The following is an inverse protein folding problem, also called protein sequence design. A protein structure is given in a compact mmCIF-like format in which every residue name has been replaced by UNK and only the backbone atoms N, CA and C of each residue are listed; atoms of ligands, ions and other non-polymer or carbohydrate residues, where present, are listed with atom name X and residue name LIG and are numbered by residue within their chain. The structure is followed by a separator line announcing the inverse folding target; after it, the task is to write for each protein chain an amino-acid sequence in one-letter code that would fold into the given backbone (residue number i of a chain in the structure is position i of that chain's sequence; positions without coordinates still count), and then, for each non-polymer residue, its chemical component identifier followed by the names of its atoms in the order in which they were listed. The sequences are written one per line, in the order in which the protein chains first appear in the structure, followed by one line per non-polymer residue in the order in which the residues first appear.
data_IF_428894986382
#
_entry.id   IF_428894986382
#
_cell.length_a   1.000
_cell.length_b   1.000
_cell.length_c   1.000
_cell.angle_alpha   90.00
_cell.angle_beta   90.00
_cell.angle_gamma   90.00
#
_symmetry.space_group_name_H-M   'P 1'
#
loop_
_entity.id
_entity.type
_entity.pdbx_description
1 polymer ?
#
# COMPACT_ATOMS: atom_id res chain seq x y z
N UNK A 1 -12.43 -13.52 -3.02
CA UNK A 1 -12.73 -13.44 -4.18
C UNK A 1 -11.44 -13.52 -4.45
N UNK A 2 -10.90 -14.67 -5.60
CA UNK A 2 -9.64 -14.70 -6.25
C UNK A 2 -9.20 -13.66 -7.24
N UNK A 3 -8.05 -13.57 -6.76
CA UNK A 3 -7.43 -12.26 -7.67
C UNK A 3 -7.35 -12.93 -9.38
N UNK A 4 -8.15 -12.25 -10.42
CA UNK A 4 -8.25 -12.37 -11.47
C UNK A 4 -6.65 -12.35 -11.94
N UNK A 5 -6.03 -13.14 -12.73
CA UNK A 5 -4.84 -13.73 -13.53
C UNK A 5 -5.19 -12.97 -14.88
N UNK A 6 -3.98 -12.19 -15.23
CA UNK A 6 -3.98 -11.80 -16.34
C UNK A 6 -4.22 -13.00 -17.70
N UNK A 7 -5.07 -12.98 -18.79
CA UNK A 7 -4.59 -14.11 -19.80
C UNK A 7 -3.81 -14.29 -20.05
N UNK A 8 -2.69 -15.67 -20.24
CA UNK A 8 -1.55 -15.54 -20.62
C UNK A 8 -0.50 -15.55 -20.14
N UNK A 9 -0.62 -14.77 -18.61
CA UNK A 9 0.49 -14.86 -17.94
C UNK A 9 0.87 -16.37 -17.28
N UNK A 10 2.21 -16.03 -17.64
CA UNK A 10 2.88 -17.28 -16.85
C UNK A 10 4.75 -16.70 -15.88
N UNK A 11 4.41 -17.29 -14.47
CA UNK A 11 5.56 -16.76 -13.34
C UNK A 11 6.90 -17.73 -14.08
N UNK A 12 7.97 -18.08 -14.14
CA UNK A 12 9.19 -18.69 -14.09
C UNK A 12 9.52 -17.96 -12.73
N UNK A 13 10.16 -19.40 -12.26
CA UNK A 13 11.39 -19.07 -11.01
C UNK A 13 13.03 -18.77 -11.43
N UNK A 14 13.62 -18.15 -10.95
CA UNK A 14 14.76 -17.89 -11.35
C UNK A 14 15.57 -19.13 -10.58
N UNK A 15 16.97 -19.80 -11.18
CA UNK A 15 17.70 -20.66 -10.53
C UNK A 15 18.85 -19.96 -9.65
N UNK A 16 19.14 -18.50 -9.74
CA UNK A 16 20.00 -18.02 -9.24
C UNK A 16 19.98 -17.95 -7.64
N UNK A 17 21.40 -18.46 -6.89
CA UNK A 17 21.38 -18.70 -5.64
C UNK A 17 20.95 -17.17 -4.78
N UNK A 18 21.15 -16.58 -5.41
CA UNK A 18 21.39 -15.05 -4.79
C UNK A 18 19.92 -14.61 -4.31
N UNK A 19 18.68 -14.67 -5.40
CA UNK A 19 17.62 -14.38 -5.63
C UNK A 19 16.32 -15.96 -4.86
N UNK A 20 15.99 -15.09 -3.82
CA UNK A 20 14.97 -15.98 -3.18
C UNK A 20 13.61 -15.65 -4.04
N UNK A 21 13.45 -16.92 -4.18
CA UNK A 21 11.92 -16.76 -5.45
C UNK A 21 10.84 -16.53 -4.66
N UNK A 22 9.93 -15.62 -4.62
CA UNK A 22 8.65 -15.85 -3.55
C UNK A 22 7.84 -16.92 -4.21
N UNK A 23 6.93 -17.33 -3.04
CA UNK A 23 6.28 -18.52 -3.37
C UNK A 23 4.72 -17.84 -4.18
N UNK A 24 4.27 -16.89 -4.07
CA UNK A 24 3.21 -16.86 -4.73
C UNK A 24 3.84 -15.10 -5.42
N UNK A 25 4.15 -14.97 -6.16
CA UNK A 25 4.18 -13.38 -6.63
C UNK A 25 3.27 -12.34 -7.56
N UNK A 26 2.33 -12.43 -6.38
CA UNK A 26 0.87 -11.51 -6.77
C UNK A 26 0.87 -10.32 -6.49
N UNK A 27 0.86 -9.56 -7.72
CA UNK A 27 0.27 -8.06 -7.54
C UNK A 27 -0.96 -7.72 -7.07
N UNK A 28 -0.99 -6.63 -6.52
CA UNK A 28 -2.33 -6.29 -5.95
C UNK A 28 -2.44 -5.06 -6.78
N UNK A 29 -3.81 -4.65 -6.71
CA UNK A 29 -3.98 -3.43 -7.38
C UNK A 29 -3.80 -2.00 -6.77
N UNK A 30 -2.79 -1.29 -7.83
CA UNK A 30 -2.22 -0.41 -7.39
C UNK A 30 -2.44 1.19 -8.58
N UNK A 31 -1.60 1.98 -8.48
CA UNK A 31 -1.57 3.29 -9.25
C UNK A 31 -2.25 2.89 -10.55
N UNK A 32 -2.16 1.75 -11.58
CA UNK A 32 -2.33 1.65 -12.90
C UNK A 32 -3.93 1.46 -12.71
N UNK A 33 -4.94 1.16 -11.84
CA UNK A 33 -6.09 0.87 -11.71
C UNK A 33 -6.75 2.51 -11.78
N UNK A 34 -5.96 3.27 -11.36
CA UNK A 34 -5.98 5.14 -11.25
C UNK A 34 -6.28 5.94 -12.37
N UNK A 35 -7.77 6.14 -12.75
CA UNK A 35 -7.97 7.35 -14.25
C UNK A 35 -8.05 8.59 -13.90
N UNK A 36 -7.00 9.57 -14.05
CA UNK A 36 -7.39 10.73 -13.68
C UNK A 36 -8.81 11.47 -14.52
N UNK A 37 -8.69 11.21 -15.42
CA UNK A 37 -10.00 11.01 -16.47
C UNK A 37 -11.19 11.11 -16.21
N UNK A 38 -11.48 9.96 -15.62
CA UNK A 38 -12.69 9.43 -15.20
C UNK A 38 -12.54 9.84 -13.31
N UNK A 39 -11.76 9.93 -13.09
CA UNK A 39 -11.96 11.36 -11.50
C UNK A 39 -12.74 12.57 -12.10
N UNK A 40 -11.76 13.33 -12.70
CA UNK A 40 -12.41 14.76 -13.63
C UNK A 40 -13.66 14.46 -13.72
N UNK A 41 -13.92 13.38 -14.39
CA UNK A 41 -15.56 12.82 -15.27
C UNK A 41 -16.39 12.93 -14.19
N UNK A 42 -16.03 12.37 -12.84
CA UNK A 42 -17.22 12.36 -11.55
C UNK A 42 -17.37 13.43 -11.05
N UNK A 43 -16.30 14.31 -10.33
CA UNK A 43 -16.05 15.41 -10.05
C UNK A 43 -17.15 16.59 -10.76
N UNK A 44 -16.79 16.50 -12.09
CA UNK A 44 -17.61 17.61 -12.82
C UNK A 44 -19.18 17.57 -13.08
N UNK A 45 -19.28 15.79 -13.16
CA UNK A 45 -20.50 15.00 -13.82
C UNK A 45 -21.27 15.19 -12.99
N UNK A 46 -21.31 14.78 -11.83
CA UNK A 46 -21.77 14.73 -10.42
C UNK A 46 -22.51 15.52 -10.48
N UNK A 47 -22.08 17.01 -10.03
CA UNK A 47 -22.89 18.57 -9.50
C UNK A 47 -23.47 18.71 -11.00
N UNK A 48 -23.31 18.18 -12.42
CA UNK A 48 -23.91 18.67 -13.49
C UNK A 48 -25.08 17.65 -13.60
N UNK A 49 -24.97 16.46 -13.55
CA UNK A 49 -26.41 15.30 -13.08
C UNK A 49 -27.32 16.08 -12.04
N UNK A 50 -26.96 16.41 -10.64
CA UNK A 50 -27.74 17.17 -9.83
C UNK A 50 -28.39 18.39 -10.33
N UNK A 51 -27.59 19.23 -10.75
CA UNK A 51 -27.75 20.78 -11.26
C UNK A 51 -29.65 20.38 -12.05
N UNK A 52 -29.14 19.54 -13.10
CA UNK A 52 -30.07 19.32 -14.49
C UNK A 52 -31.14 18.22 -13.63
N UNK A 53 -31.17 17.15 -13.45
CA UNK A 53 -31.99 16.37 -12.74
C UNK A 53 -32.94 17.28 -11.82
N UNK A 54 -32.34 17.77 -10.70
CA UNK A 54 -33.53 18.82 -9.87
C UNK A 54 -33.91 19.88 -10.73
N UNK A 55 -33.31 20.34 -11.79
CA UNK A 55 -33.50 21.89 -12.45
C UNK A 55 -33.04 23.03 -11.44
N UNK A 56 -31.92 22.69 -11.05
CA UNK A 56 -31.65 24.37 -10.32
C UNK A 56 -30.73 25.08 -11.32
N UNK A 57 -31.09 26.31 -10.88
CA UNK A 57 -30.32 27.54 -11.55
C UNK A 57 -29.12 26.96 -11.63
N UNK A 58 -28.42 27.71 -13.11
CA UNK A 58 -26.92 27.20 -13.46
C UNK A 58 -25.72 27.44 -13.10
N UNK A 59 -26.24 28.60 -11.93
CA UNK A 59 -25.03 29.18 -10.76
C UNK A 59 -25.23 28.41 -9.86
N UNK A 60 -26.03 27.62 -10.02
CA UNK A 60 -25.57 26.35 -8.59
C UNK A 60 -24.36 25.32 -8.34
N UNK A 61 -24.28 25.25 -10.38
CA UNK A 61 -23.30 23.97 -10.36
C UNK A 61 -21.77 24.64 -9.96
N UNK A 62 -21.22 25.64 -10.10
CA UNK A 62 -19.79 26.03 -9.57
C UNK A 62 -19.65 25.83 -8.15
N UNK A 63 -20.88 25.88 -7.03
CA UNK A 63 -21.12 26.16 -6.04
C UNK A 63 -21.28 24.43 -5.32
N UNK A 64 -22.22 23.74 -6.27
CA UNK A 64 -22.23 22.31 -5.86
C UNK A 64 -20.94 22.00 -6.18
N UNK A 65 -20.31 21.75 -7.53
CA UNK A 65 -18.62 21.55 -7.62
C UNK A 65 -18.06 21.80 -6.57
N UNK A 66 -17.50 22.63 -5.82
CA UNK A 66 -16.81 23.08 -4.71
C UNK A 66 -17.34 22.46 -3.48
N UNK A 67 -18.25 22.59 -3.99
CA UNK A 67 -18.89 21.57 -2.10
C UNK A 67 -18.29 20.24 -2.37
N UNK A 68 -19.33 19.58 -3.06
CA UNK A 68 -18.92 18.65 -3.61
C UNK A 68 -17.56 17.57 -3.85
N UNK A 69 -16.71 18.33 -4.51
CA UNK A 69 -15.49 18.22 -5.04
C UNK A 69 -14.60 17.37 -4.02
N UNK A 70 -14.43 17.50 -2.95
CA UNK A 70 -13.27 16.52 -2.06
C UNK A 70 -14.63 15.50 -1.26
N UNK A 71 -15.88 15.13 -0.71
CA UNK A 71 -16.43 14.05 -0.89
C UNK A 71 -16.54 13.67 -2.14
N UNK A 72 -16.72 13.65 -3.26
CA UNK A 72 -16.84 13.15 -4.40
C UNK A 72 -15.29 12.60 -4.61
N UNK A 73 -14.35 13.00 -4.49
CA UNK A 73 -12.83 12.62 -4.57
C UNK A 73 -12.88 12.03 -3.34
N UNK A 74 -13.04 12.19 -2.41
CA UNK A 74 -12.85 10.70 -1.03
C UNK A 74 -13.39 9.44 -1.45
N UNK A 75 -15.22 9.72 -1.93
CA UNK A 75 -15.62 8.75 -2.18
C UNK A 75 -15.03 7.66 -3.48
N UNK A 76 -14.57 8.50 -4.38
CA UNK A 76 -13.47 7.79 -5.24
C UNK A 76 -12.31 6.69 -4.89
N UNK A 77 -11.80 7.34 -3.90
CA UNK A 77 -10.35 6.82 -3.60
C UNK A 77 -11.64 5.39 -2.81
N UNK A 78 -12.18 5.17 -2.01
CA UNK A 78 -12.44 4.78 -0.97
C UNK A 78 -13.09 3.30 -2.14
N UNK A 79 -13.75 3.81 -3.14
CA UNK A 79 -14.22 2.84 -3.95
C UNK A 79 -13.01 2.22 -4.55
N UNK A 80 -12.29 2.92 -5.22
CA UNK A 80 -10.99 2.63 -5.96
C UNK A 80 -10.33 1.56 -5.34
N UNK A 81 -10.11 1.85 -3.42
CA UNK A 81 -9.80 1.08 -2.89
C UNK A 81 -10.28 -0.25 -2.69
N UNK A 82 -11.94 -0.14 -2.60
CA UNK A 82 -12.31 -1.64 -2.71
C UNK A 82 -12.59 -2.50 -3.41
N UNK A 83 -12.71 -1.93 -4.62
CA UNK A 83 -12.85 -2.44 -5.60
C UNK A 83 -11.99 -2.79 -7.05
N UNK A 84 -10.91 -1.81 -7.15
CA UNK A 84 -9.98 -2.09 -7.92
C UNK A 84 -9.32 -3.51 -7.95
N UNK A 85 -8.99 -3.80 -9.09
CA UNK A 85 -8.63 -4.87 -9.53
C UNK A 85 -6.99 -4.46 -9.84
N UNK A 86 -6.64 -6.26 -9.32
CA UNK A 86 -4.82 -6.19 -10.36
C UNK A 86 -4.56 -6.00 -11.72
N UNK A 87 -3.53 -4.55 -11.72
CA UNK A 87 -3.71 -5.01 -13.06
C UNK A 87 -2.37 -5.70 -14.11
N UNK A 88 -1.73 -6.33 -13.50
CA UNK A 88 -0.63 -7.60 -13.94
C UNK A 88 -0.40 -8.58 -13.06
N UNK A 89 -1.73 -9.37 -12.43
CA UNK A 89 -1.27 -10.11 -11.63
C UNK A 89 -0.95 -11.41 -12.58
N UNK A 90 -0.35 -12.07 -12.43
CA UNK A 90 0.38 -13.24 -13.20
C UNK A 90 0.36 -14.40 -12.48
N UNK A 91 -0.05 -14.67 -11.09
CA UNK A 91 -0.15 -15.98 -10.32
C UNK A 91 -1.18 -15.80 -9.63
N UNK A 92 -2.04 -17.00 -9.47
CA UNK A 92 -3.29 -17.22 -8.68
C UNK A 92 -3.47 -17.37 -7.24
N UNK A 93 -3.72 -16.27 -6.32
CA UNK A 93 -3.81 -16.42 -5.02
C UNK A 93 -4.15 -18.18 -4.73
N UNK A 94 -3.21 -18.54 -3.32
CA UNK A 94 -3.59 -19.94 -2.70
C UNK A 94 -5.36 -19.82 -2.59
N UNK A 95 -5.87 -18.83 -2.23
CA UNK A 95 -7.43 -18.37 -2.25
C UNK A 95 -8.17 -18.94 -1.12
N UNK A 96 -7.09 -19.18 0.28
CA UNK A 96 -7.14 -20.15 1.67
C UNK A 96 -7.97 -19.23 2.42
N UNK A 97 -9.13 -19.39 3.55
CA UNK A 97 -9.19 -18.58 4.52
C UNK A 97 -8.61 -17.72 5.53
N UNK A 98 -8.88 -16.85 5.65
CA UNK A 98 -8.21 -15.67 6.70
C UNK A 98 -8.14 -16.40 8.14
N UNK A 99 -8.27 -17.48 8.45
CA UNK A 99 -8.64 -18.09 9.64
C UNK A 99 -7.25 -19.58 9.41
N UNK A 100 -7.24 -20.04 8.17
CA UNK A 100 -6.15 -20.82 7.61
C UNK A 100 -4.48 -20.07 7.81
N UNK A 101 -4.67 -18.98 7.57
CA UNK A 101 -3.73 -18.15 7.51
C UNK A 101 -3.24 -17.51 9.32
N UNK A 102 -4.52 -16.77 9.83
CA UNK A 102 -4.53 -15.94 11.01
C UNK A 102 -5.42 -16.86 12.24
N UNK A 103 -4.58 -16.73 13.55
CA UNK A 103 -5.15 -17.13 14.88
C UNK A 103 -5.67 -15.58 15.35
N UNK A 104 -6.80 -15.69 15.33
CA UNK A 104 -7.75 -14.24 15.62
C UNK A 104 -7.62 -14.64 16.96
N UNK A 105 -6.73 -13.70 18.49
CA UNK A 105 -6.67 -13.56 19.79
C UNK A 105 -8.28 -12.71 20.19
N UNK A 106 -8.16 -11.43 20.14
CA UNK A 106 -9.08 -10.92 20.07
C UNK A 106 -10.45 -10.72 19.20
N UNK A 107 -11.56 -10.63 20.10
CA UNK A 107 -12.84 -10.96 19.80
C UNK A 107 -13.15 -9.89 18.92
N UNK A 108 -12.75 -8.58 18.49
CA UNK A 108 -13.16 -7.60 17.50
C UNK A 108 -12.61 -7.37 16.75
N UNK A 109 -11.98 -8.44 15.88
CA UNK A 109 -11.33 -9.10 14.82
C UNK A 109 -12.28 -10.21 14.07
N UNK A 110 -13.26 -10.98 14.73
CA UNK A 110 -13.81 -12.19 14.71
C UNK A 110 -14.98 -12.18 13.66
N UNK A 111 -14.93 -10.67 13.25
CA UNK A 111 -16.17 -10.13 12.23
C UNK A 111 -15.10 -10.76 10.63
N UNK A 112 -14.08 -10.92 10.69
CA UNK A 112 -13.48 -11.16 9.51
C UNK A 112 -12.77 -12.23 9.72
N UNK A 113 -13.98 -13.53 8.69
CA UNK A 113 -13.77 -14.92 8.92
C UNK A 113 -13.64 -14.97 7.04
N UNK A 114 -13.34 -16.42 6.89
CA UNK A 114 -13.74 -16.83 5.60
C UNK A 114 -12.58 -16.03 4.35
N UNK A 115 -13.61 -14.98 3.51
CA UNK A 115 -13.06 -14.33 2.50
C UNK A 115 -13.12 -13.38 2.90
N UNK A 116 -13.23 -12.72 4.11
CA UNK A 116 -13.51 -11.17 4.42
C UNK A 116 -12.26 -10.76 4.88
N UNK A 117 -11.09 -10.07 4.20
CA UNK A 117 -10.14 -9.56 4.53
C UNK A 117 -10.27 -8.93 5.35
N UNK A 118 -9.00 -8.32 6.12
CA UNK A 118 -8.60 -7.10 6.73
C UNK A 118 -8.12 -5.92 6.49
N UNK A 119 -8.43 -4.75 6.40
CA UNK A 119 -7.78 -3.74 5.86
C UNK A 119 -6.59 -3.68 6.03
N UNK A 120 -5.58 -3.27 5.64
CA UNK A 120 -4.44 -3.65 5.72
C UNK A 120 -3.57 -2.87 6.69
N UNK A 121 -3.44 -1.98 6.68
CA UNK A 121 -3.29 -1.21 7.91
C UNK A 121 -4.15 -1.83 9.80
N UNK A 122 -5.25 -1.65 9.44
CA UNK A 122 -5.51 -2.47 10.63
C UNK A 122 -5.35 -3.72 10.60
N UNK A 123 -4.93 -4.48 10.00
CA UNK A 123 -4.30 -5.93 10.42
C UNK A 123 -2.69 -5.62 10.83
N UNK A 124 -2.34 -4.70 10.37
CA UNK A 124 -0.37 -4.48 10.81
C UNK A 124 -0.90 -4.18 12.42
N UNK A 125 -1.43 -3.16 12.50
CA UNK A 125 -1.46 -2.37 13.58
C UNK A 125 -1.84 -3.52 14.93
N UNK A 126 -3.02 -4.08 14.17
CA UNK A 126 -3.61 -5.41 14.96
C UNK A 126 -2.39 -6.68 15.58
N UNK A 127 -1.56 -7.17 14.25
CA UNK A 127 -0.90 -7.60 14.81
C UNK A 127 0.70 -7.37 16.09
N UNK A 128 0.55 -6.38 15.21
CA UNK A 128 1.85 -5.30 16.32
C UNK A 128 1.66 -5.27 17.96
N UNK A 129 0.09 -5.18 17.81
CA UNK A 129 -0.40 -5.49 19.45
C UNK A 129 -0.66 -7.04 19.61
N UNK A 130 0.05 -8.03 18.80
CA UNK A 130 -0.31 -9.02 19.71
C UNK A 130 -1.99 -9.60 19.33
N UNK A 131 -2.73 -9.29 18.96
CA UNK A 131 -4.23 -9.20 18.43
C UNK A 131 -4.27 -11.11 17.69
N UNK A 132 -2.96 -11.22 16.86
CA UNK A 132 -2.79 -12.44 16.42
C UNK A 132 -1.46 -13.30 16.35
N UNK A 133 -1.88 -14.28 16.30
CA UNK A 133 -0.72 -15.23 16.90
C UNK A 133 0.43 -15.77 15.72
N UNK A 134 -0.35 -16.42 14.38
CA UNK A 134 0.18 -16.77 13.57
C UNK A 134 0.15 -15.64 12.01
N UNK A 135 1.26 -15.75 11.35
CA UNK A 135 1.33 -15.02 10.27
C UNK A 135 2.24 -16.00 9.43
N UNK A 136 2.30 -16.43 8.42
CA UNK A 136 3.13 -17.06 7.13
C UNK A 136 3.31 -16.14 6.60
N UNK A 137 4.92 -15.78 6.43
CA UNK A 137 5.69 -14.93 5.65
C UNK A 137 5.79 -14.80 4.38
N UNK A 138 4.15 -15.25 3.83
CA UNK A 138 3.70 -15.07 2.07
C UNK A 138 2.18 -14.60 1.93
N UNK A 139 1.42 -14.58 2.66
CA UNK A 139 0.17 -14.94 2.89
C UNK A 139 -0.82 -13.71 2.69
N UNK A 140 -0.31 -12.17 3.51
CA UNK A 140 -0.79 -11.01 3.37
C UNK A 140 -1.32 -10.34 2.52
N UNK A 141 -1.32 -11.09 1.37
CA UNK A 141 -2.44 -10.67 0.02
C UNK A 141 -3.94 -11.53 0.21
N UNK A 142 -4.04 -12.60 0.92
CA UNK A 142 -4.73 -13.29 1.04
C UNK A 142 -6.10 -13.02 2.10
N UNK A 143 -5.12 -12.60 3.08
CA UNK A 143 -5.86 -11.93 4.76
C UNK A 143 -6.29 -10.69 4.37
N UNK A 144 -5.17 -9.86 4.00
CA UNK A 144 -5.29 -8.14 4.18
C UNK A 144 -5.74 -7.80 2.65
N UNK A 145 -6.36 -6.65 2.49
CA UNK A 145 -7.18 -5.81 2.01
C UNK A 145 -6.64 -4.43 1.64
N UNK A 146 -6.59 -4.16 0.56
CA UNK A 146 -5.63 -2.31 0.12
C UNK A 146 -6.68 -1.46 0.37
N UNK A 147 -8.17 -1.98 1.12
CA UNK A 147 -9.35 -0.84 1.66
C UNK A 147 -8.50 -0.05 2.60
N UNK A 148 -8.99 1.28 2.02
CA UNK A 148 -8.48 2.48 3.15
C UNK A 148 -9.22 2.26 4.37
N UNK A 149 -9.70 2.20 5.72
CA UNK A 149 -10.26 2.12 6.74
C UNK A 149 -10.34 3.45 7.00
N UNK A 150 -11.93 3.50 7.68
CA UNK A 150 -12.42 4.63 8.15
C UNK A 150 -11.43 5.85 8.82
N UNK A 151 -10.17 5.62 9.45
CA UNK A 151 -9.54 7.03 10.26
C UNK A 151 -9.03 7.75 9.37
N UNK A 152 -8.76 6.93 8.14
CA UNK A 152 -7.88 7.82 7.00
C UNK A 152 -8.56 9.30 6.38
N UNK A 153 -9.76 9.16 6.77
CA UNK A 153 -10.42 10.16 6.46
C UNK A 153 -10.54 11.59 7.22
N UNK A 154 -10.50 11.05 8.95
CA UNK A 154 -10.40 11.73 9.43
C UNK A 154 -8.61 12.51 9.43
N UNK A 155 -8.23 11.59 9.34
CA UNK A 155 -6.15 12.15 9.12
C UNK A 155 -6.51 12.48 7.67
N UNK A 156 -6.88 12.63 6.96
CA UNK A 156 -7.12 13.44 5.21
C UNK A 156 -7.46 15.00 5.35
N UNK A 157 -8.55 14.95 6.42
CA UNK A 157 -9.15 16.13 6.59
C UNK A 157 -8.68 17.17 8.07
N UNK A 158 -8.03 16.66 8.29
CA UNK A 158 -7.26 16.78 10.21
C UNK A 158 -6.07 16.92 10.25
N UNK A 159 -5.17 16.13 9.26
CA UNK A 159 -3.51 16.47 9.14
C UNK A 159 -3.54 16.93 7.75
N UNK A 160 -3.37 15.86 6.54
CA UNK A 160 -3.02 16.10 5.71
C UNK A 160 -3.16 17.74 4.68
N UNK A 161 -4.66 17.89 5.18
CA UNK A 161 -5.01 19.24 4.13
C UNK A 161 -4.65 20.22 4.99
N UNK A 162 -4.37 20.45 6.35
CA UNK A 162 -3.65 21.59 6.92
C UNK A 162 -2.50 21.82 7.01
N UNK A 163 -1.91 20.47 6.55
CA UNK A 163 -0.07 20.48 6.71
C UNK A 163 0.32 20.59 5.00
N UNK A 164 -0.54 20.31 3.98
CA UNK A 164 -0.21 20.71 2.78
C UNK A 164 -0.49 22.27 2.49
N UNK A 165 -1.62 22.68 3.06
CA UNK A 165 -1.89 24.09 3.37
C UNK A 165 -0.62 25.08 3.75
N UNK A 166 -0.14 24.51 4.90
CA UNK A 166 0.71 25.37 5.79
C UNK A 166 1.78 24.75 6.25
N UNK A 167 2.81 24.92 5.97
CA UNK A 167 4.30 24.08 6.17
C UNK A 167 5.15 25.40 7.19
N UNK A 168 5.23 24.73 8.50
CA UNK A 168 6.13 24.64 9.62
C UNK A 168 7.54 24.13 10.05
N UNK A 169 8.67 24.80 10.30
CA UNK A 169 9.87 24.29 11.04
C UNK A 169 8.77 23.22 11.97
N UNK A 170 8.40 23.81 12.72
CA UNK A 170 8.09 23.14 14.05
C UNK A 170 7.42 21.67 14.11
N UNK A 171 6.45 21.47 12.57
CA UNK A 171 5.50 20.70 12.10
C UNK A 171 6.77 19.58 11.46
N UNK A 172 7.54 20.36 10.71
CA UNK A 172 9.05 19.21 10.15
C UNK A 172 9.73 18.52 11.36
N UNK A 173 10.16 19.04 12.26
CA UNK A 173 10.31 18.53 13.40
C UNK A 173 9.70 17.17 14.51
N UNK A 174 8.38 17.90 14.42
CA UNK A 174 7.53 16.56 15.36
C UNK A 174 7.39 15.34 14.59
N UNK A 175 7.57 15.41 13.34
CA UNK A 175 7.14 14.38 12.26
C UNK A 175 8.77 13.35 12.43
N UNK A 176 9.40 14.37 11.97
CA UNK A 176 10.78 13.21 11.80
C UNK A 176 11.37 12.66 13.06
N UNK A 177 11.26 13.59 14.21
CA UNK A 177 11.63 13.05 15.56
C UNK A 177 11.96 12.06 15.87
N UNK A 178 10.90 11.16 16.02
CA UNK A 178 10.53 10.15 16.32
C UNK A 178 11.03 8.49 15.56
N UNK A 179 11.28 8.70 14.20
CA UNK A 179 11.62 8.29 13.04
C UNK A 179 13.26 8.11 12.99
N UNK A 180 13.70 9.32 13.22
CA UNK A 180 15.20 9.53 13.29
C UNK A 180 16.27 10.03 14.63
N UNK A 181 15.42 9.99 15.43
CA UNK A 181 15.87 9.86 17.27
C UNK A 181 16.25 8.20 17.58
N UNK A 182 16.36 7.53 16.45
CA UNK A 182 17.60 6.01 16.65
C UNK A 182 18.93 5.85 16.61
N UNK A 183 19.63 5.42 17.43
CA UNK A 183 21.14 5.33 17.40
C UNK A 183 21.21 4.21 16.51
N UNK A 184 22.49 4.25 16.11
CA UNK A 184 23.49 3.57 15.26
C UNK A 184 23.51 1.99 15.40
N UNK A 185 23.28 1.64 17.06
CA UNK A 185 23.02 0.58 17.79
C UNK A 185 22.15 -0.15 16.85
N UNK A 186 20.82 0.55 16.85
CA UNK A 186 18.95 0.02 16.53
C UNK A 186 19.40 -0.22 14.75
N UNK A 187 20.29 0.50 14.02
CA UNK A 187 20.50 0.41 12.50
C UNK A 187 21.44 -1.30 12.42
N UNK A 188 22.46 -0.92 13.46
CA UNK A 188 23.42 -2.01 13.07
C UNK A 188 23.24 -3.44 12.90
N UNK A 189 21.47 -3.49 13.86
CA UNK A 189 21.14 -4.71 13.91
C UNK A 189 21.15 -5.42 12.96
N UNK A 190 21.03 -4.93 11.88
CA UNK A 190 20.30 -5.33 11.00
C UNK A 190 20.94 -4.69 9.00
N UNK A 191 21.88 -3.72 9.38
CA UNK A 191 22.69 -3.18 8.27
C UNK A 191 23.87 -3.91 7.87
N UNK A 192 24.57 -4.17 9.47
CA UNK A 192 26.20 -5.12 9.22
C UNK A 192 26.82 -3.59 9.34
N UNK A 193 28.47 -3.86 9.25
CA UNK A 193 29.21 -2.82 9.84
C UNK A 193 29.36 -1.95 8.89
N UNK A 194 28.72 -1.89 7.43
CA UNK A 194 28.93 -0.71 6.70
C UNK A 194 27.42 0.15 6.90
N UNK A 195 26.25 0.32 7.69
CA UNK A 195 25.51 1.13 8.03
C UNK A 195 24.93 1.43 6.52
N UNK A 196 25.23 0.87 5.51
CA UNK A 196 24.46 1.39 4.32
C UNK A 196 22.70 1.18 4.65
N UNK A 197 21.99 2.14 4.45
CA UNK A 197 20.76 1.97 4.36
C UNK A 197 20.18 2.26 2.64
N UNK A 198 20.07 1.58 1.84
CA UNK A 198 19.87 1.59 0.22
C UNK A 198 20.54 0.18 0.00
N UNK A 199 19.94 0.34 -1.68
CA UNK A 199 19.58 -0.87 -2.05
C UNK A 199 21.27 -1.41 -2.05
N UNK A 200 21.53 -2.80 -2.28
CA UNK A 200 23.02 -3.51 -3.12
C UNK A 200 22.47 -3.70 -4.10
N UNK A 201 23.59 -4.18 -4.64
CA UNK A 201 24.23 -4.40 -6.36
C UNK A 201 24.67 -6.08 -6.03
N UNK A 202 23.75 -7.10 -7.11
CA UNK A 202 24.64 -8.08 -7.03
C UNK A 202 25.45 -8.34 -8.31
N UNK A 203 26.69 -8.85 -8.28
CA UNK A 203 27.61 -8.35 -9.39
C UNK A 203 27.79 -9.82 -10.37
N UNK A 204 27.48 -11.01 -9.12
CA UNK A 204 27.59 -12.53 -9.64
C UNK A 204 26.41 -13.39 -9.27
N UNK A 205 25.01 -13.16 -10.46
CA UNK A 205 24.13 -13.94 -9.82
C UNK A 205 24.29 -15.11 -10.12
N UNK A 206 25.64 -15.67 -10.28
CA UNK A 206 25.74 -17.48 -10.06
C UNK A 206 26.14 -17.99 -8.79
N UNK A 207 26.88 -16.48 -7.90
CA UNK A 207 27.09 -16.91 -6.40
C UNK A 207 25.59 -16.44 -5.58
N UNK A 208 26.29 -16.63 -3.97
CA UNK A 208 25.25 -15.59 -3.34
C UNK A 208 26.02 -14.93 -2.28
N UNK A 209 25.97 -13.56 -2.94
CA UNK A 209 26.75 -12.82 -2.12
C UNK A 209 26.27 -12.06 -1.09
N UNK A 210 26.83 -12.23 -0.09
CA UNK A 210 26.62 -11.29 1.27
C UNK A 210 26.07 -10.21 1.21
N UNK A 211 25.69 -9.64 2.50
CA UNK A 211 25.05 -8.10 2.59
C UNK A 211 26.20 -7.12 2.18
N UNK A 212 27.05 -7.27 2.89
CA UNK A 212 28.29 -6.42 2.50
C UNK A 212 29.18 -6.87 1.40
N UNK A 213 29.21 -7.65 0.68
CA UNK A 213 29.30 -7.52 -0.85
C UNK A 213 28.81 -7.09 -1.97
N UNK A 214 27.38 -7.11 -1.80
CA UNK A 214 26.37 -6.29 -2.45
C UNK A 214 26.17 -4.83 -2.15
N UNK A 215 26.70 -4.15 -1.47
CA UNK A 215 26.86 -3.26 -1.06
C UNK A 215 28.45 -2.51 -1.79
N UNK A 216 29.58 -2.92 -1.18
CA UNK A 216 30.58 -3.01 -1.72
C UNK A 216 30.62 -2.53 -3.66
N UNK A 217 29.83 -3.58 -3.80
CA UNK A 217 29.36 -4.13 -5.62
C UNK A 217 29.24 -2.63 -6.04
N UNK A 218 27.82 -2.22 -5.32
CA UNK A 218 27.51 -0.75 -5.70
C UNK A 218 28.18 0.63 -5.61
N UNK A 219 29.19 0.60 -4.43
CA UNK A 219 30.06 1.52 -4.17
C UNK A 219 30.66 1.68 -5.60
N UNK A 220 31.25 0.12 -5.55
CA UNK A 220 32.00 0.15 -7.08
C UNK A 220 31.83 0.45 -8.58
N UNK A 221 30.25 0.09 -8.53
CA UNK A 221 29.93 0.70 -9.82
C UNK A 221 29.27 2.07 -9.86
N UNK A 222 28.81 2.64 -8.78
CA UNK A 222 28.94 4.20 -9.06
C UNK A 222 29.84 4.88 -9.13
N UNK A 223 31.20 4.43 -8.68
CA UNK A 223 32.14 5.23 -8.44
C UNK A 223 33.01 5.19 -9.84
N UNK A 224 32.63 4.08 -10.46
CA UNK A 224 32.93 3.70 -11.89
C UNK A 224 32.31 4.33 -13.47
N UNK A 225 31.21 4.82 -13.04
CA UNK A 225 30.72 5.73 -12.99
C UNK A 225 30.82 7.39 -13.69
#
# INVERSE_FOLDING_TARGET
MTSPVKPGATWKKTSYPSIKNPEYPVEVAGNESFNNLHLATVILGAPFLIVSVLKLPLWSYPVLTILLALPIFAAYFVYGSKYALPFNNRVQTPGKKVEDYLTIVDPAFQQYKGKDRIPMETFFEAYFDGKFTQIPQCTVVDVGSALLPQPYYVFFVTQWIPETIWHSKKQDEDQVRDHYDRGDDFYAAFLGPRMIYTSGIMSDVSKNETLEEMQDNKLKFVCDK
#
